data_IF_234989876258
#
_entry.id   IF_234989876258
#
_cell.length_a   1.000
_cell.length_b   1.000
_cell.length_c   1.000
_cell.angle_alpha   90.00
_cell.angle_beta   90.00
_cell.angle_gamma   90.00
#
_symmetry.space_group_name_H-M   'P 1'
#
loop_
_entity.id
_entity.type
_entity.pdbx_description
1 polymer ?
#
# COMPACT_ATOMS: atom_id res chain seq x y z
N UNK A 1 -5.78 -7.13 45.69
CA UNK A 1 -5.37 -7.00 43.97
C UNK A 1 -4.26 -8.36 43.70
N UNK A 2 -4.50 -9.51 42.55
CA UNK A 2 -3.94 -10.97 42.65
C UNK A 2 -2.76 -10.35 41.33
N UNK A 3 -1.49 -10.92 42.01
CA UNK A 3 -0.34 -10.79 41.10
C UNK A 3 -0.32 -11.01 39.74
N UNK A 4 0.71 -10.81 38.91
CA UNK A 4 0.52 -11.14 37.03
C UNK A 4 1.47 -12.32 37.31
N UNK A 5 0.45 -13.03 36.88
CA UNK A 5 1.61 -14.60 36.82
C UNK A 5 1.78 -15.02 35.63
N UNK A 6 1.35 -14.90 34.20
CA UNK A 6 1.70 -14.42 33.12
C UNK A 6 1.43 -13.51 32.19
N UNK A 7 2.61 -12.64 31.54
CA UNK A 7 2.49 -11.55 30.69
C UNK A 7 2.81 -11.85 29.17
N UNK A 8 2.01 -11.77 28.09
CA UNK A 8 2.25 -11.89 26.52
C UNK A 8 2.34 -10.35 26.51
N UNK A 9 3.14 -10.10 25.25
CA UNK A 9 3.29 -8.96 24.56
C UNK A 9 4.07 -9.06 23.46
N UNK A 10 3.54 -8.45 22.67
CA UNK A 10 3.94 -8.49 20.75
C UNK A 10 4.07 -10.00 20.23
N UNK A 11 3.25 -10.75 20.62
CA UNK A 11 2.73 -12.14 20.55
C UNK A 11 4.26 -13.04 21.44
N UNK A 12 5.35 -12.65 22.26
CA UNK A 12 6.07 -13.13 23.22
C UNK A 12 6.00 -13.42 24.15
N UNK A 13 6.25 -14.65 24.96
CA UNK A 13 5.86 -14.26 26.52
C UNK A 13 7.16 -13.08 27.16
N UNK A 14 6.60 -13.18 28.24
CA UNK A 14 7.36 -11.63 29.09
C UNK A 14 7.54 -12.39 30.38
N UNK A 15 8.70 -12.32 30.89
CA UNK A 15 9.01 -13.08 32.25
C UNK A 15 8.46 -11.82 33.39
N UNK A 16 7.70 -12.65 34.15
CA UNK A 16 7.36 -12.02 35.47
C UNK A 16 7.65 -12.06 36.82
N UNK A 17 7.38 -11.39 37.81
CA UNK A 17 8.21 -11.75 38.97
C UNK A 17 7.42 -12.57 39.74
N UNK A 18 5.90 -12.73 39.49
CA UNK A 18 4.62 -13.50 40.22
C UNK A 18 4.39 -13.02 41.31
N UNK A 19 4.70 -11.08 41.45
CA UNK A 19 4.87 -11.25 43.08
C UNK A 19 3.93 -9.61 42.99
N UNK A 20 4.17 -9.14 42.00
CA UNK A 20 3.53 -7.27 41.48
C UNK A 20 2.37 -7.60 40.72
N UNK A 21 1.51 -6.63 41.01
CA UNK A 21 0.32 -6.21 40.44
C UNK A 21 0.61 -5.46 38.59
N UNK A 22 2.17 -4.86 38.93
CA UNK A 22 2.89 -4.16 37.98
C UNK A 22 3.98 -4.34 37.64
N UNK A 23 4.30 -5.07 36.06
CA UNK A 23 5.05 -5.28 35.34
C UNK A 23 6.16 -4.77 34.40
N UNK A 24 7.12 -4.21 34.22
CA UNK A 24 7.89 -3.14 33.75
C UNK A 24 8.45 -4.19 32.35
N UNK A 25 8.69 -4.02 31.10
CA UNK A 25 9.30 -4.88 29.96
C UNK A 25 9.11 -4.20 29.29
N UNK A 26 10.30 -4.65 27.68
CA UNK A 26 10.38 -3.89 26.85
C UNK A 26 10.95 -5.01 26.05
N UNK A 27 9.86 -5.12 24.66
CA UNK A 27 9.40 -5.98 23.79
C UNK A 27 9.81 -5.00 22.07
N UNK A 28 10.81 -5.93 21.42
CA UNK A 28 10.68 -5.39 19.91
C UNK A 28 9.87 -5.72 19.63
N UNK A 29 9.35 -5.16 18.42
CA UNK A 29 8.06 -5.04 17.46
C UNK A 29 8.52 -4.90 16.40
N UNK A 30 8.45 -5.82 15.33
CA UNK A 30 8.64 -5.34 14.02
C UNK A 30 7.72 -5.22 13.25
N UNK A 31 7.77 -3.53 12.90
CA UNK A 31 6.79 -2.80 11.84
C UNK A 31 6.29 -3.64 10.86
N UNK A 32 4.83 -3.49 10.53
CA UNK A 32 4.52 -4.31 8.92
C UNK A 32 3.35 -3.29 9.02
N UNK A 33 3.63 -2.34 7.35
CA UNK A 33 3.03 -1.38 6.83
C UNK A 33 2.59 -0.39 7.41
N UNK A 34 3.65 0.57 7.84
CA UNK A 34 3.22 1.96 8.21
C UNK A 34 2.69 1.77 9.90
N UNK A 35 2.37 0.44 10.40
CA UNK A 35 1.48 0.88 11.72
C UNK A 35 2.07 -0.66 12.37
N UNK A 36 2.53 -0.69 13.45
CA UNK A 36 2.69 -1.60 14.60
C UNK A 36 1.62 -1.59 15.25
N UNK A 37 0.76 -2.95 15.79
CA UNK A 37 -0.21 -3.33 16.76
C UNK A 37 0.52 -4.05 17.80
N UNK A 38 0.79 -3.66 18.70
CA UNK A 38 1.74 -4.12 20.02
C UNK A 38 0.12 -4.29 20.71
N UNK A 39 -0.17 -5.90 21.10
CA UNK A 39 -0.65 -6.67 22.15
C UNK A 39 -0.21 -6.68 23.20
N UNK A 40 -0.71 -6.46 24.38
CA UNK A 40 -0.31 -7.39 25.49
C UNK A 40 -1.18 -8.15 26.12
N UNK A 41 -1.43 -9.50 27.18
CA UNK A 41 -2.05 -9.94 27.95
C UNK A 41 -1.69 -10.26 29.05
N UNK A 42 -2.07 -10.07 30.58
CA UNK A 42 -1.52 -10.30 31.47
C UNK A 42 -2.99 -11.09 32.33
N UNK A 43 -2.47 -12.35 32.65
CA UNK A 43 -2.89 -13.48 33.51
C UNK A 43 -2.77 -13.06 34.69
N UNK A 44 -3.69 -12.76 35.95
CA UNK A 44 -3.24 -13.27 37.78
C UNK A 44 -2.99 -14.28 38.15
N UNK A 45 -3.04 -14.34 39.12
CA UNK A 45 -2.91 -15.60 40.30
C UNK A 45 -4.61 -15.62 40.37
N UNK A 46 -5.48 -15.15 40.35
CA UNK A 46 -7.27 -15.43 40.27
C UNK A 46 -7.42 -15.90 39.09
N UNK A 47 -7.19 -16.38 37.77
CA UNK A 47 -6.73 -16.52 36.69
C UNK A 47 -8.02 -15.30 35.74
N UNK A 48 -7.72 -14.32 36.35
CA UNK A 48 -8.37 -12.82 35.79
C UNK A 48 -7.44 -12.72 34.81
N UNK A 49 -8.19 -12.34 33.14
CA UNK A 49 -7.16 -11.93 32.30
C UNK A 49 -7.29 -10.46 31.97
N UNK A 50 -6.73 -9.71 31.63
CA UNK A 50 -6.55 -8.78 31.10
C UNK A 50 -6.13 -8.25 29.65
N UNK A 51 -6.40 -7.27 28.80
CA UNK A 51 -5.81 -7.07 27.53
C UNK A 51 -5.29 -5.84 27.30
N UNK A 52 -4.41 -5.31 26.60
CA UNK A 52 -4.08 -3.60 26.25
C UNK A 52 -3.37 -3.63 24.84
N UNK A 53 -3.98 -2.74 24.03
CA UNK A 53 -3.52 -2.89 22.33
C UNK A 53 -3.25 -1.77 22.42
N UNK A 54 -2.40 -1.43 21.60
CA UNK A 54 -1.46 -0.02 21.13
C UNK A 54 -1.42 -0.16 19.60
N UNK A 55 -1.37 1.06 18.75
CA UNK A 55 -1.05 0.93 17.90
C UNK A 55 0.01 2.15 17.70
N UNK A 56 0.96 2.08 16.34
CA UNK A 56 1.75 2.88 16.56
C UNK A 56 2.03 3.03 14.87
N UNK A 57 1.92 3.93 14.72
CA UNK A 57 2.90 4.29 13.05
C UNK A 57 3.95 3.98 12.72
N UNK A 58 4.43 3.04 12.10
CA UNK A 58 6.40 3.14 11.36
C UNK A 58 6.85 3.86 10.29
N UNK A 59 7.55 4.44 10.38
CA UNK A 59 7.80 5.29 8.73
C UNK A 59 9.08 6.08 8.56
N UNK A 60 9.59 6.43 8.30
CA UNK A 60 10.97 7.18 8.30
C UNK A 60 10.73 8.63 7.28
N UNK A 61 9.29 9.08 7.27
CA UNK A 61 9.19 9.90 7.17
C UNK A 61 7.40 10.35 7.44
N UNK A 62 8.09 10.55 8.96
CA UNK A 62 6.88 11.66 9.69
C UNK A 62 7.06 12.88 8.63
N UNK A 63 5.84 13.62 8.79
CA UNK A 63 5.58 14.88 8.80
C UNK A 63 5.32 15.78 10.33
N UNK A 64 6.40 16.58 10.94
CA UNK A 64 6.20 16.98 12.10
C UNK A 64 4.61 17.01 12.65
N UNK A 65 5.11 16.09 13.74
CA UNK A 65 3.50 15.75 14.72
C UNK A 65 3.28 17.40 14.70
N UNK A 66 1.54 17.40 14.83
CA UNK A 66 1.03 18.83 14.90
C UNK A 66 1.18 18.64 16.84
N UNK A 67 1.86 19.98 16.83
CA UNK A 67 1.82 19.86 18.87
C UNK A 67 0.74 20.76 19.21
N UNK A 68 0.39 22.00 18.66
CA UNK A 68 -0.76 22.01 18.76
C UNK A 68 -2.29 21.52 18.22
N UNK A 69 -3.23 21.23 19.33
CA UNK A 69 -4.92 20.42 19.00
C UNK A 69 -5.18 21.40 17.71
N UNK A 70 -5.14 20.66 16.96
CA UNK A 70 -6.46 21.10 15.71
C UNK A 70 -7.71 20.33 16.51
N UNK A 71 -8.68 21.39 16.45
CA UNK A 71 -9.91 20.94 15.95
C UNK A 71 -10.66 19.99 14.89
N UNK A 72 -9.74 20.56 13.34
CA UNK A 72 -10.24 19.70 11.68
C UNK A 72 -9.56 18.42 11.95
N UNK A 73 -8.67 18.15 13.36
CA UNK A 73 -7.61 16.76 13.39
C UNK A 73 -8.52 15.83 14.23
N UNK A 74 -9.57 16.62 14.57
CA UNK A 74 -10.39 15.46 15.02
C UNK A 74 -11.98 15.10 14.64
N UNK A 75 -11.96 13.92 14.43
CA UNK A 75 -13.05 13.50 14.27
C UNK A 75 -14.04 13.67 15.43
N UNK A 76 -15.46 14.01 15.62
CA UNK A 76 -15.95 13.81 16.42
C UNK A 76 -16.60 12.84 16.53
N UNK A 77 -16.52 12.17 15.33
CA UNK A 77 -16.84 10.49 15.49
C UNK A 77 -16.25 9.49 14.79
N UNK A 78 -15.81 8.49 14.75
CA UNK A 78 -14.73 7.91 14.36
C UNK A 78 -15.96 6.40 14.46
N UNK A 79 -15.84 5.56 13.18
CA UNK A 79 -15.90 4.23 13.20
C UNK A 79 -14.91 3.37 12.60
N UNK A 80 -14.79 2.37 13.83
CA UNK A 80 -13.48 1.21 13.52
C UNK A 80 -13.98 0.40 12.70
N UNK A 81 -14.04 0.16 11.59
CA UNK A 81 -14.24 -1.03 10.69
C UNK A 81 -13.30 -2.21 10.65
N UNK A 82 -13.84 -3.18 10.96
CA UNK A 82 -12.43 -4.18 10.79
C UNK A 82 -12.88 -4.88 9.71
N UNK A 83 -12.10 -4.53 8.51
CA UNK A 83 -12.54 -5.43 6.88
C UNK A 83 -11.64 -6.68 6.92
N UNK A 84 -12.23 -7.91 7.17
CA UNK A 84 -11.62 -9.04 6.51
C UNK A 84 -11.58 -9.19 5.30
N UNK A 85 -10.26 -10.21 5.16
CA UNK A 85 -9.73 -10.19 3.59
C UNK A 85 -10.88 -10.35 2.49
N UNK A 86 -11.88 -11.39 2.67
CA UNK A 86 -13.52 -11.38 1.95
C UNK A 86 -14.02 -9.83 1.67
N UNK A 87 -13.88 -9.38 2.49
CA UNK A 87 -14.63 -7.87 2.15
C UNK A 87 -14.01 -6.99 1.62
N UNK A 88 -12.83 -7.02 1.75
CA UNK A 88 -11.81 -6.40 0.60
C UNK A 88 -12.01 -6.94 -1.24
N UNK A 89 -11.86 -8.22 -1.16
CA UNK A 89 -11.97 -8.83 -2.11
C UNK A 89 -11.79 -10.60 -2.09
N UNK A 90 -12.84 -11.35 -1.86
CA UNK A 90 -13.55 -12.87 -1.98
C UNK A 90 -13.30 -13.07 -3.45
N UNK A 91 -12.48 -12.91 -4.26
CA UNK A 91 -12.95 -13.25 -5.68
C UNK A 91 -14.09 -13.64 -6.48
N UNK A 92 -14.78 -13.96 -6.01
CA UNK A 92 -16.51 -13.83 -6.94
C UNK A 92 -16.24 -12.40 -7.28
N UNK A 93 -16.66 -12.62 -8.51
CA UNK A 93 -17.15 -11.35 -9.47
C UNK A 93 -18.77 -11.25 -9.78
N UNK A 94 -19.35 -12.40 -9.59
CA UNK A 94 -20.98 -12.90 -9.64
C UNK A 94 -21.90 -12.37 -8.63
N UNK A 95 -21.07 -11.63 -7.59
CA UNK A 95 -22.40 -11.38 -6.43
C UNK A 95 -21.37 -9.92 -6.15
N UNK A 96 -21.87 -9.16 -5.41
CA UNK A 96 -21.36 -7.56 -4.91
C UNK A 96 -21.60 -7.32 -3.26
N UNK A 97 -20.64 -8.29 -2.70
CA UNK A 97 -20.24 -8.02 -1.25
C UNK A 97 -18.93 -7.56 -0.92
N UNK A 98 -17.95 -7.28 -1.85
CA UNK A 98 -16.57 -7.18 -1.69
C UNK A 98 -16.49 -5.81 -1.99
N UNK A 99 -15.38 -4.97 -1.66
CA UNK A 99 -15.16 -4.07 -2.33
C UNK A 99 -14.37 -3.92 -4.21
N UNK A 100 -13.69 -5.20 -3.89
CA UNK A 100 -13.06 -5.15 -5.48
C UNK A 100 -14.17 -5.58 -6.43
N UNK A 101 -15.58 -6.39 -6.13
CA UNK A 101 -16.46 -6.39 -7.19
C UNK A 101 -17.22 -5.39 -7.41
N UNK A 102 -17.43 -4.45 -6.41
CA UNK A 102 -17.50 -2.94 -6.04
C UNK A 102 -17.21 -2.00 -7.26
N UNK A 103 -16.24 -2.08 -6.88
CA UNK A 103 -14.72 -0.99 -8.24
C UNK A 103 -14.87 -1.68 -9.57
N UNK A 104 -14.85 -2.92 -9.65
CA UNK A 104 -14.64 -4.14 -11.13
C UNK A 104 -16.25 -3.61 -11.56
N UNK A 105 -17.50 -3.30 -11.17
CA UNK A 105 -18.89 -2.94 -12.07
C UNK A 105 -18.82 -1.65 -12.23
N UNK A 106 -18.51 -0.71 -11.23
CA UNK A 106 -17.80 0.42 -11.66
C UNK A 106 -17.06 0.58 -12.66
N UNK A 107 -15.99 0.24 -13.45
CA UNK A 107 -14.94 0.39 -13.86
C UNK A 107 -15.02 -0.82 -15.44
N UNK A 108 -15.95 -1.73 -14.89
CA UNK A 108 -15.93 -2.79 -16.34
C UNK A 108 -16.53 -2.47 -17.41
N UNK A 109 -17.41 -1.26 -17.46
CA UNK A 109 -18.06 -0.65 -18.70
C UNK A 109 -17.57 0.60 -18.97
N UNK A 110 -16.23 1.19 -18.55
CA UNK A 110 -16.16 2.52 -18.92
C UNK A 110 -15.26 2.53 -20.17
N UNK A 111 -15.28 3.47 -21.16
CA UNK A 111 -14.29 2.63 -22.00
C UNK A 111 -12.89 3.46 -21.53
N UNK A 112 -12.07 3.40 -21.50
CA UNK A 112 -10.89 4.02 -20.69
C UNK A 112 -9.58 4.26 -22.39
N UNK A 113 -10.08 3.78 -23.26
CA UNK A 113 -9.41 4.08 -24.52
C UNK A 113 -9.46 5.63 -24.67
N UNK A 114 -10.06 6.41 -24.49
CA UNK A 114 -9.90 8.03 -24.63
C UNK A 114 -9.19 8.76 -24.15
N UNK A 115 -8.84 8.05 -22.78
CA UNK A 115 -7.39 8.54 -21.73
C UNK A 115 -6.28 8.33 -22.19
N UNK A 116 -6.10 7.32 -22.98
CA UNK A 116 -4.61 7.16 -23.72
C UNK A 116 -4.15 7.38 -24.84
N UNK A 117 -3.46 8.57 -24.76
CA UNK A 117 -3.16 9.12 -26.03
C UNK A 117 -2.41 7.98 -27.38
N UNK A 118 -2.58 8.40 -28.42
CA UNK A 118 -2.57 7.88 -29.45
C UNK A 118 -0.76 7.50 -29.93
N UNK A 119 0.21 8.51 -29.34
CA UNK A 119 1.42 8.41 -29.12
C UNK A 119 1.76 8.07 -27.62
N UNK A 120 2.47 6.61 -26.98
CA UNK A 120 2.90 6.53 -25.97
C UNK A 120 4.34 6.88 -25.74
N UNK A 121 4.77 6.99 -26.67
CA UNK A 121 6.11 7.25 -26.60
C UNK A 121 7.28 7.11 -27.77
N UNK A 122 8.04 8.34 -27.98
CA UNK A 122 9.08 8.30 -29.21
C UNK A 122 10.54 8.68 -28.41
N UNK A 123 11.28 8.11 -28.80
CA UNK A 123 13.04 8.40 -28.05
C UNK A 123 13.74 8.13 -29.47
N UNK A 124 14.64 9.48 -29.72
CA UNK A 124 14.86 10.77 -29.55
C UNK A 124 13.71 10.95 -29.93
N UNK A 125 13.11 12.34 -29.27
CA UNK A 125 12.10 13.72 -29.33
C UNK A 125 12.44 14.34 -29.02
N UNK A 126 13.42 15.27 -29.43
CA UNK A 126 13.81 16.77 -28.61
C UNK A 126 12.95 17.81 -29.17
N UNK A 127 12.18 18.09 -30.17
CA UNK A 127 11.23 18.69 -30.79
C UNK A 127 9.95 18.83 -30.36
N UNK A 128 9.60 17.70 -30.08
CA UNK A 128 8.17 17.03 -29.02
C UNK A 128 7.00 16.98 -30.45
N UNK A 129 7.49 16.61 -31.93
CA UNK A 129 6.84 16.72 -33.08
C UNK A 129 6.12 15.34 -33.15
N UNK A 130 6.48 14.36 -32.28
CA UNK A 130 5.96 12.85 -31.86
C UNK A 130 7.03 11.83 -33.11
N UNK A 131 8.38 12.50 -33.88
CA UNK A 131 8.70 11.74 -34.57
C UNK A 131 10.00 11.41 -33.70
N UNK A 132 10.89 10.50 -34.64
CA UNK A 132 11.65 10.24 -34.31
C UNK A 132 12.89 10.96 -34.77
N UNK A 133 13.94 11.62 -34.06
CA UNK A 133 15.03 12.92 -34.68
C UNK A 133 15.98 12.30 -35.42
N UNK A 134 16.02 13.03 -36.30
CA UNK A 134 17.15 12.60 -37.50
C UNK A 134 18.32 13.51 -36.58
N UNK A 135 19.66 12.83 -36.57
CA UNK A 135 20.65 13.54 -35.75
C UNK A 135 21.54 13.95 -37.61
N UNK A 136 21.99 15.40 -38.15
CA UNK A 136 22.30 15.56 -39.06
C UNK A 136 24.21 15.84 -38.79
N UNK A 137 24.79 15.08 -39.36
CA UNK A 137 26.35 15.72 -39.20
C UNK A 137 26.81 16.70 -40.56
N UNK A 138 27.41 17.66 -40.19
CA UNK A 138 28.06 18.34 -41.51
C UNK A 138 29.45 17.97 -41.87
N UNK A 139 29.56 17.51 -42.65
CA UNK A 139 30.85 17.02 -43.21
C UNK A 139 32.06 18.35 -44.28
N UNK A 140 32.64 18.29 -44.16
CA UNK A 140 33.67 18.59 -45.46
C UNK A 140 33.22 19.12 -46.25
N UNK A 141 32.55 18.28 -47.09
CA UNK A 141 31.99 18.33 -48.44
C UNK A 141 30.54 17.81 -48.82
N UNK A 142 29.89 17.37 -48.00
CA UNK A 142 28.39 16.93 -47.46
C UNK A 142 27.98 16.88 -46.51
N UNK A 143 26.95 16.89 -45.88
CA UNK A 143 25.53 16.61 -44.95
C UNK A 143 25.30 15.28 -44.69
N UNK A 144 25.55 14.26 -43.55
CA UNK A 144 25.26 13.09 -43.34
C UNK A 144 24.20 13.10 -42.27
N UNK A 145 22.96 12.61 -42.84
CA UNK A 145 22.08 12.55 -42.24
C UNK A 145 22.00 11.30 -41.53
N UNK A 146 22.22 10.90 -40.33
CA UNK A 146 22.09 9.45 -39.26
C UNK A 146 20.75 9.16 -39.47
N UNK A 147 19.74 8.15 -39.25
CA UNK A 147 19.12 7.31 -39.43
C UNK A 147 18.90 6.78 -37.63
N UNK A 148 19.06 7.61 -36.61
CA UNK A 148 19.36 7.06 -35.31
C UNK A 148 18.24 5.92 -35.50
N UNK A 149 18.91 4.50 -34.58
CA UNK A 149 18.08 3.50 -33.87
C UNK A 149 17.33 4.30 -33.15
N UNK A 150 15.88 5.16 -33.17
CA UNK A 150 15.16 5.21 -32.24
C UNK A 150 13.78 4.12 -32.25
N UNK A 151 13.28 4.47 -31.48
CA UNK A 151 11.44 3.56 -31.68
C UNK A 151 10.49 4.93 -30.95
N UNK A 152 9.55 4.25 -31.51
CA UNK A 152 8.41 5.18 -31.65
C UNK A 152 7.39 4.21 -31.01
N UNK A 153 6.23 4.42 -30.08
CA UNK A 153 5.62 3.51 -29.42
C UNK A 153 3.92 4.15 -29.69
N UNK A 154 3.18 3.78 -30.44
CA UNK A 154 1.70 3.80 -30.67
C UNK A 154 0.89 3.07 -30.62
N UNK A 155 -0.10 3.33 -29.75
CA UNK A 155 -1.07 2.44 -29.67
C UNK A 155 -1.73 2.28 -31.37
N UNK A 156 -2.21 0.94 -31.42
CA UNK A 156 -2.44 -0.09 -32.26
C UNK A 156 -3.67 -0.69 -32.25
N UNK A 157 -4.90 0.31 -32.39
CA UNK A 157 -6.06 -0.05 -32.35
C UNK A 157 -6.93 0.17 -30.88
N UNK A 158 -8.43 -0.04 -30.05
CA UNK A 158 -8.48 0.12 -29.06
C UNK A 158 -8.37 -0.62 -27.68
N UNK A 159 -7.84 -0.05 -26.82
CA UNK A 159 -7.10 -0.76 -25.74
C UNK A 159 -8.42 -2.09 -25.13
N UNK A 160 -7.93 -3.16 -25.79
CA UNK A 160 -8.57 -4.56 -25.44
C UNK A 160 -7.57 -4.83 -24.13
N UNK A 161 -7.76 -4.48 -23.06
CA UNK A 161 -7.56 -5.10 -21.96
C UNK A 161 -8.61 -6.52 -21.59
N UNK A 162 -7.55 -7.74 -21.72
CA UNK A 162 -8.28 -8.79 -21.06
C UNK A 162 -8.81 -7.97 -20.04
N UNK A 163 -9.89 -8.32 -19.86
CA UNK A 163 -10.49 -7.55 -18.73
C UNK A 163 -10.17 -7.37 -17.39
N UNK A 164 -9.79 -5.75 -16.73
CA UNK A 164 -9.42 -5.32 -15.46
C UNK A 164 -9.36 -6.90 -14.48
N UNK A 165 -7.96 -7.10 -14.99
CA UNK A 165 -7.50 -8.22 -13.20
C UNK A 165 -6.95 -7.08 -12.25
N UNK A 166 -7.50 -7.23 -11.25
CA UNK A 166 -7.14 -6.87 -9.95
C UNK A 166 -5.86 -8.11 -9.72
N UNK A 167 -4.76 -7.86 -10.06
CA UNK A 167 -3.73 -8.87 -9.36
C UNK A 167 -3.97 -8.57 -7.54
N UNK A 168 -3.43 -9.67 -7.23
CA UNK A 168 -4.26 -10.24 -6.09
C UNK A 168 -2.65 -9.42 -5.54
N UNK A 169 -3.12 -7.95 -4.57
CA UNK A 169 -1.97 -7.52 -3.49
C UNK A 169 -1.93 -8.15 -2.30
N UNK A 170 -1.21 -8.97 -2.55
CA UNK A 170 -0.61 -9.95 -0.80
C UNK A 170 -0.38 -8.65 0.05
N UNK A 171 -0.47 -8.62 1.05
CA UNK A 171 0.30 -7.92 1.85
C UNK A 171 1.41 -8.80 3.12
N UNK A 172 2.47 -8.45 2.70
CA UNK A 172 3.40 -9.11 3.34
C UNK A 172 4.34 -8.63 4.05
N UNK A 173 5.51 -9.13 4.80
CA UNK A 173 6.44 -8.93 5.41
C UNK A 173 7.54 -7.72 4.69
N UNK A 174 7.02 -6.66 5.03
CA UNK A 174 8.51 -5.70 4.14
C UNK A 174 7.18 -5.11 3.07
N UNK A 175 5.77 -5.14 2.98
CA UNK A 175 5.00 -4.27 2.07
C UNK A 175 4.31 -4.87 1.37
N UNK A 176 3.40 -4.39 -0.08
CA UNK A 176 2.54 -5.28 -0.66
C UNK A 176 3.17 -6.27 -1.62
N UNK A 177 3.11 -7.19 -2.10
CA UNK A 177 3.67 -7.84 -2.79
C UNK A 177 2.06 -8.68 -3.91
N UNK A 178 2.86 -8.30 -5.36
CA UNK A 178 2.05 -8.87 -6.27
C UNK A 178 1.89 -10.11 -6.20
N UNK A 179 0.57 -11.20 -6.28
CA UNK A 179 0.63 -12.38 -6.17
C UNK A 179 -0.50 -12.55 -7.70
#
# INVERSE_FOLDING_TARGET
MNPIVALRAAGSDVPVSGDGTCETFDVTQAAGWGMSIVEAMAATSAADTSFAVRSYLASDRYFAAAVEPSTDARAERGAVLRLGPSALDDGDREDVDDLATILWWSLKNRDFDPLVPELLAVDPDVDGDGQVDLASHDCLLWTEVNHRTGYRVTKDGPFTHAGFQLGRLAAVSGGLEFE
#
